data_IF_851110333832
#
_entry.id   IF_851110333832
#
_cell.length_a   1.000
_cell.length_b   1.000
_cell.length_c   1.000
_cell.angle_alpha   90.00
_cell.angle_beta   90.00
_cell.angle_gamma   90.00
#
_symmetry.space_group_name_H-M   'P 1'
#
loop_
_entity.id
_entity.type
_entity.pdbx_description
1 polymer ?
#
# COMPACT_ATOMS: atom_id res chain seq x y z
N UNK A 1 -23.26 43.38 -42.48
CA UNK A 1 -21.92 42.73 -41.89
C UNK A 1 -22.10 42.52 -39.66
N UNK A 2 -22.08 41.77 -39.22
CA UNK A 2 -22.16 41.53 -37.87
C UNK A 2 -21.16 40.62 -38.05
N UNK A 3 -19.79 40.66 -37.20
CA UNK A 3 -18.54 40.36 -36.65
C UNK A 3 -19.42 39.62 -35.68
N UNK A 4 -19.20 38.23 -35.66
CA UNK A 4 -19.85 37.29 -34.27
C UNK A 4 -17.91 36.89 -34.09
N UNK A 5 -17.04 37.45 -32.90
CA UNK A 5 -16.42 37.11 -32.50
C UNK A 5 -16.32 36.39 -30.95
N UNK A 6 -16.17 34.62 -32.30
CA UNK A 6 -16.45 33.68 -31.33
C UNK A 6 -14.66 33.63 -30.85
N UNK A 7 -14.66 33.59 -29.04
CA UNK A 7 -13.68 33.59 -28.03
C UNK A 7 -13.37 32.43 -28.19
N UNK A 8 -12.41 31.69 -28.86
CA UNK A 8 -11.48 30.69 -28.67
C UNK A 8 -11.25 30.13 -27.03
N UNK A 9 -12.04 29.64 -26.41
CA UNK A 9 -11.60 29.25 -25.20
C UNK A 9 -10.47 27.84 -25.65
N UNK A 10 -9.24 28.38 -25.59
CA UNK A 10 -8.92 26.55 -26.37
C UNK A 10 -8.93 25.60 -25.44
N UNK A 11 -9.60 24.81 -25.61
CA UNK A 11 -9.95 23.15 -24.45
C UNK A 11 -8.13 22.76 -24.53
N UNK A 12 -7.50 22.63 -23.88
CA UNK A 12 -6.37 22.39 -23.77
C UNK A 12 -6.48 20.74 -23.78
N UNK A 13 -5.90 19.77 -24.49
CA UNK A 13 -5.89 18.10 -24.10
C UNK A 13 -5.34 17.95 -23.01
N UNK A 14 -5.51 16.85 -22.38
CA UNK A 14 -4.93 15.75 -21.17
C UNK A 14 -3.72 15.56 -21.17
N UNK A 15 -2.82 15.28 -22.56
CA UNK A 15 -1.69 15.11 -22.94
C UNK A 15 -0.51 16.19 -22.77
N UNK A 16 -1.65 17.30 -23.34
CA UNK A 16 -0.30 19.13 -23.09
C UNK A 16 -0.31 19.23 -21.72
N UNK A 17 -1.44 19.20 -21.00
CA UNK A 17 -1.45 19.53 -19.41
C UNK A 17 -0.61 18.69 -18.82
N UNK A 18 -0.07 17.23 -19.23
CA UNK A 18 0.63 16.60 -18.74
C UNK A 18 2.06 16.77 -18.71
N UNK A 19 2.20 17.15 -19.84
CA UNK A 19 3.60 17.43 -20.61
C UNK A 19 4.04 18.68 -20.00
N UNK A 20 2.97 19.69 -20.05
CA UNK A 20 3.71 21.15 -18.97
C UNK A 20 3.91 20.98 -17.62
N UNK A 21 2.67 20.69 -17.09
CA UNK A 21 2.89 20.26 -15.52
C UNK A 21 4.01 19.67 -15.25
N UNK A 22 4.46 18.13 -16.10
CA UNK A 22 5.89 17.49 -16.05
C UNK A 22 6.95 17.99 -16.44
N UNK A 23 6.66 19.04 -16.92
CA UNK A 23 7.80 19.89 -17.42
C UNK A 23 8.05 20.85 -16.22
N UNK A 24 7.05 21.25 -15.47
CA UNK A 24 7.14 22.20 -14.37
C UNK A 24 7.44 21.78 -13.31
N UNK A 25 7.59 20.00 -13.04
CA UNK A 25 8.43 19.51 -12.57
C UNK A 25 9.69 19.31 -12.42
N UNK A 26 10.06 19.50 -13.52
CA UNK A 26 11.73 19.07 -14.08
C UNK A 26 12.54 20.53 -13.68
N UNK A 27 11.87 21.53 -13.84
CA UNK A 27 12.02 22.96 -12.98
C UNK A 27 11.38 23.19 -11.88
N UNK A 28 11.64 22.44 -11.16
CA UNK A 28 10.26 22.93 -9.66
C UNK A 28 10.19 24.47 -9.29
N UNK A 29 9.09 24.72 -8.70
CA UNK A 29 9.43 26.07 -7.78
C UNK A 29 10.24 26.07 -6.44
N UNK A 30 10.38 27.12 -6.01
CA UNK A 30 11.44 27.12 -5.37
C UNK A 30 10.52 27.49 -4.00
N UNK A 31 9.17 27.58 -3.95
CA UNK A 31 8.15 27.73 -3.21
C UNK A 31 7.31 26.18 -2.77
N UNK A 32 7.31 25.80 -1.52
CA UNK A 32 6.51 24.89 -1.15
C UNK A 32 5.60 24.28 -1.65
N UNK A 33 4.75 25.90 -1.15
CA UNK A 33 2.76 25.66 -1.43
C UNK A 33 2.90 25.80 -3.48
N UNK A 34 3.74 26.51 -3.64
CA UNK A 34 3.69 26.37 -5.46
C UNK A 34 4.01 25.24 -5.91
N UNK A 35 5.17 24.30 -5.62
CA UNK A 35 5.35 22.75 -5.43
C UNK A 35 4.16 21.68 -5.41
N UNK A 36 4.01 21.75 -4.08
CA UNK A 36 2.61 21.04 -3.01
C UNK A 36 1.44 21.21 -4.41
N UNK A 37 0.94 22.39 -5.05
CA UNK A 37 -0.08 23.06 -6.21
C UNK A 37 0.15 21.87 -7.13
N UNK A 38 1.59 21.96 -7.79
CA UNK A 38 2.12 21.61 -8.98
C UNK A 38 2.45 20.28 -8.92
N UNK A 39 2.50 18.99 -7.80
CA UNK A 39 2.22 17.69 -7.70
C UNK A 39 0.87 17.31 -7.37
N UNK A 40 -0.39 17.98 -6.42
CA UNK A 40 -1.64 18.01 -6.72
C UNK A 40 -2.08 17.74 -8.29
N UNK A 41 -1.75 19.14 -8.86
CA UNK A 41 -2.24 18.95 -10.16
C UNK A 41 -1.13 17.43 -11.28
N UNK A 42 -0.37 17.33 -11.16
CA UNK A 42 0.45 15.96 -11.56
C UNK A 42 -0.53 14.95 -11.43
N UNK A 43 -1.00 14.86 -9.81
CA UNK A 43 -1.96 13.55 -9.35
C UNK A 43 -3.09 13.93 -10.00
N UNK A 44 -3.64 14.86 -10.15
CA UNK A 44 -5.19 15.12 -10.81
C UNK A 44 -5.35 14.96 -12.39
N UNK A 45 -4.13 14.55 -13.00
CA UNK A 45 -4.21 14.65 -14.08
C UNK A 45 -3.64 12.98 -14.41
N UNK A 46 -3.14 12.35 -13.66
CA UNK A 46 -2.74 10.82 -13.69
C UNK A 46 -3.63 10.05 -12.88
N UNK A 47 -4.42 10.48 -12.41
CA UNK A 47 -5.79 9.99 -11.92
C UNK A 47 -6.72 9.68 -13.21
N UNK A 48 -7.10 10.97 -14.34
CA UNK A 48 -7.62 10.54 -15.66
C UNK A 48 -7.01 10.08 -16.36
N UNK A 49 -5.55 9.14 -16.01
CA UNK A 49 -5.27 8.73 -17.56
C UNK A 49 -5.64 6.90 -17.21
N UNK A 50 -6.28 6.40 -18.45
CA UNK A 50 -6.85 5.30 -18.13
C UNK A 50 -5.45 4.11 -17.60
N UNK A 51 -5.32 2.97 -17.70
CA UNK A 51 -4.40 2.10 -17.94
C UNK A 51 -4.14 1.52 -18.86
N UNK A 52 -2.76 1.08 -19.45
CA UNK A 52 -2.19 0.62 -20.70
C UNK A 52 -2.27 2.08 -21.57
N UNK A 53 -1.69 2.91 -21.27
CA UNK A 53 -2.26 4.09 -22.07
C UNK A 53 -1.20 3.99 -23.38
N UNK A 54 -1.79 4.95 -24.48
CA UNK A 54 -1.33 4.76 -25.81
C UNK A 54 0.19 5.32 -26.00
N UNK A 55 0.81 4.70 -27.03
CA UNK A 55 2.23 5.52 -27.06
C UNK A 55 2.36 6.90 -26.57
N UNK A 56 1.44 7.98 -27.63
CA UNK A 56 1.85 8.89 -27.54
C UNK A 56 1.13 9.59 -26.03
N UNK A 57 0.62 9.05 -25.37
CA UNK A 57 0.51 8.96 -23.54
C UNK A 57 1.25 8.66 -22.87
N UNK A 58 2.00 8.01 -23.26
CA UNK A 58 3.32 7.86 -22.51
C UNK A 58 4.23 8.43 -22.79
N UNK A 59 4.36 9.06 -23.95
CA UNK A 59 5.01 9.94 -24.04
C UNK A 59 5.47 11.59 -23.47
N UNK A 60 4.08 11.61 -23.26
CA UNK A 60 3.71 12.78 -22.24
C UNK A 60 4.07 12.66 -20.80
N UNK A 61 4.00 11.20 -20.08
CA UNK A 61 4.24 11.01 -18.53
C UNK A 61 5.53 11.32 -18.64
N UNK A 62 6.79 11.55 -19.75
CA UNK A 62 8.25 11.10 -19.41
C UNK A 62 8.44 11.99 -18.89
N UNK A 63 8.44 13.57 -18.46
CA UNK A 63 8.53 14.32 -17.94
C UNK A 63 8.13 14.69 -16.58
N UNK A 64 7.16 14.21 -16.55
CA UNK A 64 6.72 13.68 -15.36
C UNK A 64 7.46 12.39 -14.25
N UNK A 65 7.55 11.38 -15.20
CA UNK A 65 8.44 9.81 -14.78
C UNK A 65 9.94 10.93 -14.51
N UNK A 66 10.20 11.64 -15.26
CA UNK A 66 11.42 11.81 -15.08
C UNK A 66 12.25 12.82 -13.77
N UNK A 67 11.48 13.67 -13.28
CA UNK A 67 11.21 14.64 -12.27
C UNK A 67 10.86 13.88 -11.07
N UNK A 68 9.86 13.39 -10.95
CA UNK A 68 9.58 12.06 -9.80
C UNK A 68 10.66 11.36 -9.44
N UNK A 69 11.35 11.18 -10.34
CA UNK A 69 12.48 9.68 -9.74
C UNK A 69 13.92 10.68 -9.42
N UNK A 70 13.74 12.09 -9.72
CA UNK A 70 14.91 12.95 -9.63
C UNK A 70 15.60 13.33 -8.06
N UNK A 71 16.47 13.26 -7.87
CA UNK A 71 16.71 13.84 -6.35
C UNK A 71 16.33 14.70 -5.41
N UNK A 72 15.88 15.79 -6.56
CA UNK A 72 15.59 16.89 -6.16
C UNK A 72 14.10 17.05 -5.81
N UNK A 73 13.38 15.72 -5.96
CA UNK A 73 12.25 15.46 -5.34
C UNK A 73 11.79 14.52 -4.60
N UNK A 74 12.39 13.00 -4.74
CA UNK A 74 12.39 11.89 -4.99
C UNK A 74 13.11 12.20 -3.48
N UNK A 75 13.97 12.76 -3.26
CA UNK A 75 14.61 12.98 -1.81
C UNK A 75 14.41 14.52 -0.61
N UNK A 76 13.50 14.98 -1.43
CA UNK A 76 13.78 16.46 -0.66
C UNK A 76 12.88 16.55 0.42
N UNK A 77 13.64 17.23 1.30
CA UNK A 77 13.85 17.81 2.79
C UNK A 77 11.98 17.50 3.38
N UNK A 78 11.10 18.19 2.82
CA UNK A 78 10.04 18.42 2.97
C UNK A 78 9.06 17.38 3.10
N UNK A 79 8.87 16.85 3.78
CA UNK A 79 7.52 15.66 4.06
C UNK A 79 6.62 15.43 3.32
N UNK A 80 5.68 17.19 3.45
CA UNK A 80 4.38 16.61 2.32
C UNK A 80 4.71 16.58 0.63
N UNK A 81 5.76 17.43 0.42
CA UNK A 81 6.31 17.11 -1.04
C UNK A 81 6.81 15.58 -0.99
N UNK A 82 7.42 15.04 -0.14
CA UNK A 82 8.10 13.65 -0.26
C UNK A 82 6.47 12.60 -0.30
N UNK A 83 5.68 13.02 0.50
CA UNK A 83 4.29 11.89 0.16
C UNK A 83 3.78 12.16 -0.98
N UNK A 84 3.67 13.67 -1.55
CA UNK A 84 3.05 13.99 -2.64
C UNK A 84 3.56 13.33 -3.91
N UNK A 85 5.06 13.03 -4.08
CA UNK A 85 6.27 12.03 -5.03
C UNK A 85 5.83 10.96 -4.76
N UNK A 86 5.41 10.64 -3.92
CA UNK A 86 5.23 9.02 -3.50
C UNK A 86 3.49 8.63 -4.61
N UNK A 87 2.99 9.59 -4.05
CA UNK A 87 1.41 9.28 -4.67
C UNK A 87 1.61 9.48 -6.31
N UNK A 88 2.19 10.47 -6.53
CA UNK A 88 1.92 10.33 -8.18
C UNK A 88 3.37 9.31 -8.69
N UNK A 89 4.23 9.10 -8.25
CA UNK A 89 4.90 7.63 -8.81
C UNK A 89 3.83 6.32 -8.68
N UNK A 90 2.76 6.17 -7.15
CA UNK A 90 1.97 5.54 -7.55
C UNK A 90 0.74 5.00 -8.37
N UNK A 91 0.53 6.44 -8.64
CA UNK A 91 -0.60 6.94 -10.07
C UNK A 91 0.15 6.78 -10.95
N UNK A 92 1.65 6.31 -11.71
CA UNK A 92 2.21 6.14 -12.84
C UNK A 92 2.35 4.72 -12.76
N UNK A 93 2.52 4.48 -11.64
CA UNK A 93 2.88 2.65 -11.41
C UNK A 93 1.07 2.29 -11.42
N UNK A 94 0.33 2.79 -11.50
CA UNK A 94 -1.37 2.25 -11.54
C UNK A 94 -1.36 1.96 -12.94
N UNK A 95 -0.94 3.05 -13.74
CA UNK A 95 -1.11 3.51 -15.73
C UNK A 95 -0.07 1.67 -16.14
N UNK A 96 0.91 2.03 -15.58
CA UNK A 96 1.78 0.77 -16.40
C UNK A 96 2.38 -0.16 -14.92
N UNK A 97 2.26 -0.96 -14.69
CA UNK A 97 2.26 -1.89 -13.34
C UNK A 97 3.94 -2.08 -13.77
N UNK A 98 4.55 -1.81 -13.04
CA UNK A 98 6.31 -2.48 -12.95
C UNK A 98 6.47 -3.71 -12.90
N UNK A 99 6.42 -4.07 -15.00
CA UNK A 99 6.97 -4.97 -14.84
C UNK A 99 8.47 -5.09 -15.33
N UNK A 100 9.17 -3.59 -15.76
CA UNK A 100 10.25 -3.20 -16.09
C UNK A 100 10.91 -1.98 -16.24
N UNK A 101 10.47 -0.82 -15.93
CA UNK A 101 11.36 0.44 -15.82
C UNK A 101 12.40 0.77 -15.09
N UNK A 102 12.09 0.25 -13.70
CA UNK A 102 13.22 0.69 -12.48
C UNK A 102 14.18 -0.52 -12.14
N UNK A 103 15.06 0.07 -11.66
CA UNK A 103 16.19 -0.85 -11.07
C UNK A 103 15.46 -1.48 -9.85
N UNK A 104 16.37 -2.07 -9.53
CA UNK A 104 15.96 -2.75 -8.28
C UNK A 104 16.32 -2.52 -6.97
N UNK A 105 17.40 -1.44 -7.03
CA UNK A 105 17.56 -0.52 -6.43
C UNK A 105 16.62 0.48 -6.30
N UNK A 106 15.85 1.14 -7.64
CA UNK A 106 15.14 2.21 -7.45
C UNK A 106 13.65 1.83 -6.75
N UNK A 107 13.62 0.77 -6.83
CA UNK A 107 12.18 0.23 -6.47
C UNK A 107 12.12 -0.30 -5.27
N UNK A 108 13.43 -0.29 -4.58
CA UNK A 108 13.60 -0.46 -2.94
C UNK A 108 13.45 1.03 -2.46
N UNK A 109 13.68 2.02 -2.81
CA UNK A 109 13.90 3.47 -2.55
C UNK A 109 12.35 3.48 -2.80
N UNK A 110 11.89 3.70 -3.62
CA UNK A 110 10.54 3.59 -3.55
C UNK A 110 9.54 2.97 -2.61
N UNK A 111 9.45 1.72 -1.94
CA UNK A 111 8.71 1.16 -1.71
C UNK A 111 9.15 1.66 0.42
N UNK A 112 10.30 1.81 0.30
CA UNK A 112 10.79 2.46 1.85
C UNK A 112 10.19 4.00 1.99
N UNK A 113 10.11 5.03 0.92
CA UNK A 113 9.32 5.87 0.89
C UNK A 113 7.98 5.55 1.06
N UNK A 114 7.02 4.60 0.11
CA UNK A 114 5.83 4.49 0.69
C UNK A 114 5.61 4.06 2.17
N UNK A 115 6.81 3.42 2.61
CA UNK A 115 6.38 2.77 4.18
C UNK A 115 6.04 4.01 4.86
N UNK A 116 7.32 4.65 4.58
CA UNK A 116 6.98 6.62 5.55
C UNK A 116 6.29 7.10 5.39
N UNK A 117 5.51 7.13 4.05
CA UNK A 117 4.16 7.89 3.73
C UNK A 117 3.02 7.45 4.08
N UNK A 118 3.18 6.12 4.38
CA UNK A 118 1.71 5.15 4.88
C UNK A 118 2.13 5.18 6.47
N UNK A 119 3.26 5.54 7.35
CA UNK A 119 3.68 6.33 8.45
C UNK A 119 1.98 7.18 8.89
N UNK A 120 2.51 8.04 7.52
CA UNK A 120 0.99 9.05 7.45
C UNK A 120 -0.02 8.88 8.24
N UNK A 121 -0.44 7.33 8.08
CA UNK A 121 -1.73 7.05 8.60
C UNK A 121 -2.02 7.02 9.97
N UNK A 122 -0.86 6.98 10.94
CA UNK A 122 -1.02 7.59 12.44
C UNK A 122 -1.55 8.83 12.41
N UNK A 123 -0.79 9.49 11.76
CA UNK A 123 -1.43 11.69 12.25
C UNK A 123 -2.77 11.56 12.50
N UNK A 124 -3.11 12.49 12.54
CA UNK A 124 -4.10 13.46 12.56
C UNK A 124 -4.78 13.50 11.12
N UNK A 125 -5.91 13.52 10.36
CA UNK A 125 -6.81 14.08 9.11
C UNK A 125 -5.90 15.40 8.79
N UNK A 126 -5.15 15.43 7.44
CA UNK A 126 -4.61 16.39 6.94
C UNK A 126 -3.97 16.04 5.19
N UNK A 127 -3.53 16.44 4.91
CA UNK A 127 -3.19 16.43 3.24
C UNK A 127 -2.23 15.26 3.74
N UNK A 128 -1.26 15.07 4.47
CA UNK A 128 -0.23 13.52 4.12
C UNK A 128 -1.05 12.66 4.38
N UNK A 129 -2.22 12.43 5.58
CA UNK A 129 -2.89 11.18 5.98
C UNK A 129 -3.83 10.58 5.01
N UNK A 130 -4.70 12.05 3.78
CA UNK A 130 -5.40 11.41 2.86
C UNK A 130 -4.70 10.88 1.81
N UNK A 131 -3.48 11.39 1.58
CA UNK A 131 -2.50 10.94 0.48
C UNK A 131 -2.20 9.65 0.83
N UNK A 132 -1.62 9.13 2.18
CA UNK A 132 -1.41 7.89 2.23
C UNK A 132 -2.56 7.09 2.40
N UNK A 133 -3.89 7.61 2.41
CA UNK A 133 -5.15 6.43 2.17
C UNK A 133 -5.10 6.24 0.99
N UNK A 134 -4.84 7.12 -0.48
CA UNK A 134 -4.93 7.12 -1.84
C UNK A 134 -3.86 6.07 -2.20
N UNK A 135 -2.79 6.52 -1.51
CA UNK A 135 -1.47 5.55 -2.38
C UNK A 135 -1.60 3.83 -1.60
N UNK A 136 -2.03 3.78 -0.12
CA UNK A 136 -2.86 2.30 -0.13
C UNK A 136 -3.58 1.75 -0.70
N UNK A 137 -5.09 2.49 -1.10
CA UNK A 137 -5.78 2.56 -2.11
C UNK A 137 -5.05 1.69 -3.82
N UNK A 138 -4.16 2.61 -4.31
CA UNK A 138 -3.44 1.97 -5.37
C UNK A 138 -2.69 1.02 -5.42
N UNK A 139 -1.92 0.80 -3.82
CA UNK A 139 -0.71 -0.05 -3.86
C UNK A 139 -1.93 -1.45 -4.04
N UNK A 140 -2.71 -1.71 -3.25
CA UNK A 140 -3.91 -2.65 -3.15
C UNK A 140 -4.38 -3.10 -4.31
N UNK A 141 -4.96 -2.36 -5.31
CA UNK A 141 -5.81 -2.30 -6.64
C UNK A 141 -4.95 -2.59 -7.66
N UNK A 142 -3.74 -2.11 -7.72
CA UNK A 142 -2.88 -2.81 -8.85
C UNK A 142 -1.68 -4.23 -8.30
N UNK A 143 -2.27 -4.45 -6.60
CA UNK A 143 -1.41 -5.44 -6.46
C UNK A 143 0.35 -5.29 -6.06
N UNK A 144 0.83 -3.87 -6.13
CA UNK A 144 2.11 -3.81 -6.23
C UNK A 144 2.60 -4.36 -5.05
N UNK A 145 2.73 -4.53 -3.67
CA UNK A 145 3.10 -5.47 -3.18
C UNK A 145 3.46 -6.80 -3.15
N UNK A 146 3.35 -7.29 -4.15
CA UNK A 146 4.15 -8.70 -5.39
C UNK A 146 5.56 -7.84 -5.67
N UNK A 147 5.47 -6.85 -6.27
CA UNK A 147 6.84 -6.52 -6.76
C UNK A 147 8.00 -6.50 -5.88
N UNK A 148 7.51 -6.22 -4.33
CA UNK A 148 8.40 -6.24 -3.00
C UNK A 148 8.63 -7.97 -2.81
N UNK A 149 7.85 -8.99 -3.50
CA UNK A 149 8.05 -10.54 -2.97
C UNK A 149 9.44 -10.69 -4.48
N UNK A 150 8.60 -10.42 -5.37
CA UNK A 150 9.53 -10.73 -6.63
C UNK A 150 11.18 -10.18 -6.51
N UNK A 151 11.18 -8.86 -5.74
CA UNK A 151 12.52 -8.51 -6.20
C UNK A 151 13.05 -9.35 -4.47
N UNK A 152 12.50 -10.04 -3.62
CA UNK A 152 13.30 -10.46 -2.70
C UNK A 152 13.49 -9.63 -1.93
N UNK A 153 12.71 -8.63 -1.12
CA UNK A 153 12.67 -7.45 0.19
C UNK A 153 12.07 -8.11 1.43
N UNK A 154 12.37 -8.79 1.24
CA UNK A 154 11.74 -9.40 3.08
C UNK A 154 11.79 -8.69 4.24
N UNK A 155 12.68 -7.52 4.13
CA UNK A 155 12.43 -6.68 5.43
C UNK A 155 11.96 -5.82 5.78
N UNK A 156 11.43 -5.45 4.12
CA UNK A 156 10.75 -4.05 3.58
C UNK A 156 8.52 -5.09 4.00
N UNK A 157 8.57 -6.43 3.45
CA UNK A 157 7.21 -7.27 3.76
C UNK A 157 7.32 -6.96 5.72
N UNK A 158 7.89 -7.46 5.81
CA UNK A 158 7.99 -7.10 7.58
C UNK A 158 7.65 -6.01 8.31
N UNK A 159 8.23 -4.52 7.78
CA UNK A 159 8.02 -2.95 8.13
C UNK A 159 6.31 -2.64 7.60
N UNK A 160 6.35 -3.46 6.40
CA UNK A 160 4.65 -3.14 5.35
C UNK A 160 3.85 -4.02 6.90
N UNK A 161 4.11 -5.19 7.13
CA UNK A 161 3.23 -5.77 8.26
C UNK A 161 3.36 -4.94 9.38
N UNK A 162 4.24 -4.63 10.33
CA UNK A 162 4.26 -3.83 11.23
C UNK A 162 3.72 -2.15 11.24
N UNK A 163 3.99 -1.67 9.86
CA UNK A 163 2.74 -0.33 9.64
C UNK A 163 1.41 -0.75 9.71
N UNK A 164 0.81 -1.82 9.09
CA UNK A 164 -0.49 -2.26 8.29
C UNK A 164 -0.87 -2.19 10.22
N UNK A 165 -0.18 -3.06 11.23
CA UNK A 165 -0.65 -3.73 12.41
C UNK A 165 -0.61 -2.21 13.89
N UNK A 166 -0.02 -1.68 13.22
CA UNK A 166 0.33 -0.18 13.75
C UNK A 166 -0.51 0.68 13.84
N UNK A 167 -0.78 0.82 12.55
CA UNK A 167 -1.65 2.21 12.45
C UNK A 167 -3.43 1.90 12.27
N UNK A 168 -3.26 0.60 11.68
CA UNK A 168 -4.97 0.41 11.75
C UNK A 168 -5.62 0.83 13.10
N UNK A 169 -6.87 2.05 12.84
CA UNK A 169 -7.17 2.54 14.08
C UNK A 169 -8.98 2.97 13.55
N UNK A 170 -9.61 3.50 14.51
CA UNK A 170 -11.03 3.29 13.99
C UNK A 170 -10.94 4.55 13.25
N UNK A 171 -10.31 5.72 13.03
CA UNK A 171 -10.94 7.21 12.63
C UNK A 171 -10.44 6.23 11.11
N UNK A 172 -10.13 5.78 10.20
CA UNK A 172 -9.88 4.89 9.03
C UNK A 172 -11.34 4.55 8.84
N UNK A 173 -11.07 5.03 7.33
CA UNK A 173 -12.39 4.44 6.33
C UNK A 173 -12.43 3.18 6.56
N UNK A 174 -14.15 2.16 6.28
CA UNK A 174 -13.72 1.47 6.45
C UNK A 174 -12.95 0.20 5.34
N UNK A 175 -12.75 0.60 4.09
CA UNK A 175 -12.08 0.32 3.28
C UNK A 175 -10.59 -0.39 3.52
N UNK A 176 -10.05 0.71 4.69
CA UNK A 176 -8.78 0.81 4.56
C UNK A 176 -8.22 -0.22 5.62
N UNK A 177 -9.54 -1.07 6.40
CA UNK A 177 -9.41 -2.43 7.10
C UNK A 177 -8.83 -3.54 6.01
N UNK A 178 -10.01 -3.38 4.75
CA UNK A 178 -10.15 -4.62 3.94
C UNK A 178 -8.76 -4.37 2.85
N UNK A 179 -8.58 -3.31 2.86
CA UNK A 179 -6.91 -3.38 1.88
C UNK A 179 -5.26 -3.56 2.74
N UNK A 180 -5.61 -3.23 4.11
CA UNK A 180 -4.76 -4.05 4.83
C UNK A 180 -4.71 -5.23 4.63
N UNK A 181 -6.24 -6.13 4.81
CA UNK A 181 -5.87 -7.30 5.07
C UNK A 181 -6.00 -8.10 3.95
N UNK A 182 -6.05 -7.52 2.67
CA UNK A 182 -5.93 -8.14 1.40
C UNK A 182 -4.47 -8.08 0.71
N UNK A 183 -3.94 -7.07 0.92
CA UNK A 183 -2.45 -7.00 1.32
C UNK A 183 -1.59 -7.71 1.75
N UNK A 184 -1.82 -8.21 3.11
CA UNK A 184 -1.25 -9.33 3.63
C UNK A 184 -1.67 -10.22 3.52
N UNK A 185 -2.74 -10.59 3.53
CA UNK A 185 -3.09 -12.15 2.68
C UNK A 185 -2.69 -12.50 1.65
N UNK A 186 -2.38 -11.58 0.49
CA UNK A 186 -2.07 -11.96 -0.91
C UNK A 186 -0.62 -11.95 -0.33
N UNK A 187 0.25 -11.11 -0.04
CA UNK A 187 1.80 -11.31 0.23
C UNK A 187 2.09 -12.35 1.07
N UNK A 188 1.25 -12.97 1.91
CA UNK A 188 1.31 -14.24 2.52
C UNK A 188 0.93 -15.49 1.59
N UNK A 189 0.45 -15.47 0.90
CA UNK A 189 -0.57 -16.27 -0.17
C UNK A 189 0.73 -16.98 -1.62
N UNK A 190 1.36 -15.33 -1.54
CA UNK A 190 2.63 -15.36 -2.86
C UNK A 190 3.93 -15.57 -2.65
N UNK A 191 4.46 -15.88 -0.82
CA UNK A 191 5.60 -15.88 -0.87
C UNK A 191 5.72 -17.11 -1.40
N UNK A 192 6.82 -17.39 -1.33
CA UNK A 192 7.71 -18.93 -1.69
C UNK A 192 7.89 -19.54 -0.21
N UNK A 193 8.05 -18.74 0.82
CA UNK A 193 8.53 -19.27 2.21
C UNK A 193 7.70 -18.08 3.29
N UNK A 194 8.09 -18.26 4.58
CA UNK A 194 7.16 -17.29 5.45
C UNK A 194 8.34 -17.57 6.39
N UNK A 195 8.89 -16.38 6.72
CA UNK A 195 10.03 -15.76 7.45
C UNK A 195 9.69 -15.74 9.12
N UNK A 196 10.18 -16.80 10.02
CA UNK A 196 10.17 -16.33 11.38
C UNK A 196 10.03 -14.60 11.64
N UNK A 197 10.90 -13.92 10.90
CA UNK A 197 10.34 -12.15 11.48
C UNK A 197 9.39 -11.64 10.58
N UNK A 198 9.15 -12.64 9.71
CA UNK A 198 7.76 -12.11 9.75
C UNK A 198 5.93 -13.06 9.84
N UNK A 199 6.44 -13.40 10.50
CA UNK A 199 5.78 -14.40 11.82
C UNK A 199 5.41 -13.60 12.75
N UNK A 200 6.58 -12.89 13.28
CA UNK A 200 6.89 -12.69 14.48
C UNK A 200 5.28 -11.07 14.90
N UNK A 201 4.88 -9.85 13.84
CA UNK A 201 4.33 -9.17 14.12
C UNK A 201 3.14 -9.63 13.66
N UNK A 202 2.26 -10.80 13.19
CA UNK A 202 1.48 -11.30 13.39
C UNK A 202 1.40 -12.12 14.40
N UNK A 203 1.80 -12.92 15.14
CA UNK A 203 1.73 -13.81 16.12
C UNK A 203 1.68 -12.39 17.58
N UNK A 204 2.19 -11.47 17.78
CA UNK A 204 2.14 -10.21 18.48
C UNK A 204 0.82 -9.73 18.27
N UNK A 205 0.63 -9.57 17.31
CA UNK A 205 -1.07 -9.07 16.70
C UNK A 205 -2.28 -9.87 17.49
N UNK A 206 -1.76 -11.25 17.63
CA UNK A 206 -3.32 -12.13 18.34
C UNK A 206 -2.86 -12.73 19.26
N UNK A 207 -1.92 -12.03 20.22
CA UNK A 207 -1.65 -12.16 22.08
C UNK A 207 -2.57 -11.64 22.57
N UNK A 208 -3.50 -12.59 23.30
CA UNK A 208 -4.52 -12.09 24.15
C UNK A 208 -4.84 -10.61 24.57
N UNK A 209 -3.77 -10.77 25.31
CA UNK A 209 -3.96 -9.27 26.02
C UNK A 209 -3.78 -7.78 24.84
N UNK A 210 -3.80 -8.36 23.83
CA UNK A 210 -3.71 -7.38 22.13
C UNK A 210 -5.03 -7.14 21.93
N UNK A 211 -6.08 -7.70 22.42
CA UNK A 211 -7.29 -8.25 22.07
C UNK A 211 -7.90 -6.64 22.81
N UNK A 212 -7.57 -6.23 24.00
CA UNK A 212 -8.39 -5.63 24.35
C UNK A 212 -7.00 -4.12 24.09
N UNK A 213 -6.16 -3.55 23.96
CA UNK A 213 -5.03 -2.84 23.72
C UNK A 213 -5.33 -2.40 22.30
N UNK A 214 -5.45 -3.27 21.26
CA UNK A 214 -5.50 -2.66 19.87
C UNK A 214 -6.62 -3.79 18.91
N UNK A 215 -7.50 -3.54 19.24
CA UNK A 215 -8.79 -4.47 19.11
C UNK A 215 -8.75 -4.54 17.45
N UNK A 216 -8.28 -3.80 16.59
CA UNK A 216 -8.75 -3.49 15.45
C UNK A 216 -6.93 -4.23 14.67
N UNK A 217 -6.22 -3.64 15.12
CA UNK A 217 -4.71 -4.76 15.46
C UNK A 217 -4.75 -6.18 15.27
N UNK A 218 -5.61 -6.91 16.62
CA UNK A 218 -5.61 -7.93 17.04
C UNK A 218 -7.26 -8.90 15.39
N UNK A 219 -7.73 -7.76 15.47
CA UNK A 219 -9.03 -8.72 14.10
C UNK A 219 -8.09 -8.67 12.69
N UNK A 220 -6.93 -7.58 12.78
CA UNK A 220 -6.60 -7.73 11.24
C UNK A 220 -5.62 -8.54 11.10
N UNK A 221 -5.02 -8.76 12.29
CA UNK A 221 -3.93 -9.71 12.60
C UNK A 221 -4.61 -11.17 12.43
N UNK A 222 -5.78 -11.37 12.85
CA UNK A 222 -6.53 -12.10 12.93
C UNK A 222 -6.92 -12.88 11.66
N UNK A 223 -7.43 -11.74 10.72
CA UNK A 223 -8.48 -12.11 9.12
C UNK A 223 -6.98 -12.89 8.27
N UNK A 224 -5.44 -11.77 8.51
CA UNK A 224 -4.59 -12.64 7.75
C UNK A 224 -3.93 -13.84 8.08
N UNK A 225 -3.96 -14.46 9.58
CA UNK A 225 -4.37 -15.87 9.84
C UNK A 225 -4.94 -16.60 9.09
N UNK A 226 -6.45 -16.32 8.88
CA UNK A 226 -7.55 -17.14 8.49
C UNK A 226 -7.96 -17.26 7.55
N UNK A 227 -7.15 -16.14 6.89
CA UNK A 227 -7.03 -15.98 4.87
C UNK A 227 -6.15 -17.44 4.31
N UNK A 228 -5.03 -17.35 5.08
CA UNK A 228 -3.84 -18.33 4.63
C UNK A 228 -3.69 -19.19 5.24
N UNK A 229 -4.42 -19.98 6.24
CA UNK A 229 -4.57 -21.47 6.88
C UNK A 229 -3.40 -22.07 6.37
N UNK A 230 -3.57 -22.50 5.16
CA UNK A 230 -2.80 -23.31 4.02
C UNK A 230 -1.34 -22.99 4.13
N UNK A 231 -1.39 -21.94 3.94
CA UNK A 231 0.14 -21.43 3.82
C UNK A 231 0.68 -21.49 5.14
N UNK A 232 0.45 -20.48 6.47
CA UNK A 232 0.80 -20.35 7.27
C UNK A 232 0.97 -21.53 8.15
N UNK A 233 0.34 -23.00 7.86
CA UNK A 233 0.09 -23.88 9.01
C UNK A 233 1.83 -24.56 9.25
N UNK A 234 2.30 -25.00 8.20
CA UNK A 234 3.53 -25.34 8.88
C UNK A 234 4.58 -24.31 9.72
N UNK A 235 4.46 -23.00 9.43
CA UNK A 235 5.42 -22.21 10.01
C UNK A 235 4.93 -21.89 11.13
N UNK A 236 3.87 -21.43 11.31
CA UNK A 236 2.87 -21.47 12.66
C UNK A 236 3.27 -22.03 13.80
N UNK A 237 3.18 -23.90 13.54
CA UNK A 237 3.57 -25.05 14.13
C UNK A 237 5.15 -25.02 14.59
N UNK A 238 5.76 -24.59 13.47
CA UNK A 238 7.27 -24.40 13.39
C UNK A 238 7.74 -23.06 14.47
N UNK A 239 7.07 -22.10 14.71
CA UNK A 239 6.98 -20.76 15.70
C UNK A 239 6.98 -21.53 16.72
N UNK A 240 5.66 -21.98 16.96
CA UNK A 240 5.23 -22.44 18.42
C UNK A 240 6.39 -23.34 19.35
N UNK A 241 6.76 -23.92 18.17
CA UNK A 241 8.02 -25.15 19.22
C UNK A 241 9.12 -24.71 18.92
N UNK A 242 9.43 -23.65 18.30
CA UNK A 242 10.97 -23.15 18.55
C UNK A 242 11.00 -21.96 19.21
N UNK A 243 9.91 -21.41 19.62
CA UNK A 243 10.27 -20.57 20.23
C UNK A 243 9.56 -20.60 21.83
N UNK A 244 9.19 -21.77 22.13
CA UNK A 244 8.44 -22.55 23.46
C UNK A 244 7.77 -21.54 23.81
N UNK A 245 5.82 -20.97 22.42
CA UNK A 245 5.19 -20.22 22.83
C UNK A 245 4.05 -21.50 23.60
N UNK A 246 3.31 -20.72 24.25
CA UNK A 246 1.99 -21.13 24.95
C UNK A 246 0.95 -20.79 24.17
N UNK A 247 0.14 -21.49 23.90
CA UNK A 247 -1.39 -21.83 22.59
C UNK A 247 -2.15 -20.60 23.60
N UNK A 248 -2.33 -20.93 25.11
CA UNK A 248 -3.36 -20.20 25.77
C UNK A 248 -3.10 -18.74 25.62
N UNK A 249 -2.22 -18.17 25.13
CA UNK A 249 -1.49 -16.55 25.28
C UNK A 249 -1.98 -16.46 23.98
N UNK A 250 -2.74 -17.44 23.20
CA UNK A 250 -3.00 -16.86 21.73
C UNK A 250 -4.29 -16.63 21.14
N UNK A 251 -4.89 -15.77 20.20
CA UNK A 251 -6.36 -16.13 19.63
C UNK A 251 -7.01 -17.44 19.53
N UNK A 252 -7.73 -18.06 19.58
CA UNK A 252 -8.25 -19.34 18.95
C UNK A 252 -7.82 -19.96 17.82
N UNK A 253 -7.82 -19.18 16.91
CA UNK A 253 -7.32 -19.57 15.32
C UNK A 253 -6.27 -20.08 15.86
N UNK A 254 -5.10 -19.41 16.31
CA UNK A 254 -3.47 -19.93 16.43
C UNK A 254 -3.69 -21.82 16.82
N UNK A 255 -4.12 -21.64 17.76
CA UNK A 255 -5.00 -23.23 18.15
C UNK A 255 -5.14 -24.13 16.99
N UNK A 256 -6.37 -23.41 16.64
CA UNK A 256 -6.77 -24.62 15.58
C UNK A 256 -5.93 -24.53 14.17
N UNK A 257 -5.43 -23.45 13.93
CA UNK A 257 -4.05 -23.47 12.70
C UNK A 257 -3.09 -24.77 13.36
N UNK A 258 -2.51 -25.04 14.63
CA UNK A 258 -1.82 -25.58 14.76
C UNK A 258 -2.20 -27.02 15.29
N UNK A 259 -3.39 -27.41 15.97
CA UNK A 259 -4.24 -28.48 15.88
C UNK A 259 -4.07 -29.45 14.50
N UNK A 260 -3.41 -30.35 14.60
CA UNK A 260 -3.54 -31.57 12.90
C UNK A 260 -5.05 -31.92 13.29
N UNK A 261 -5.63 -32.00 11.94
CA UNK A 261 -6.95 -31.85 11.60
C UNK A 261 -7.40 -33.58 12.32
N UNK A 262 -8.05 -33.70 13.27
CA UNK A 262 -9.35 -34.30 13.26
C UNK A 262 -9.91 -33.10 14.44
N UNK A 263 -11.74 -33.28 13.51
CA UNK A 263 -12.48 -32.70 13.34
C UNK A 263 -12.99 -31.78 13.88
N UNK A 264 -11.75 -30.37 14.45
CA UNK A 264 -12.11 -29.29 15.23
C UNK A 264 -12.05 -28.03 13.73
N UNK A 265 -11.50 -28.12 12.75
CA UNK A 265 -11.25 -27.09 11.69
C UNK A 265 -12.61 -26.85 11.00
N UNK A 266 -13.40 -28.02 10.70
CA UNK A 266 -14.62 -28.02 9.88
C UNK A 266 -15.50 -27.28 10.83
N UNK A 267 -15.71 -27.07 12.43
CA UNK A 267 -16.94 -26.14 13.28
C UNK A 267 -16.08 -25.09 13.53
N UNK A 268 -15.28 -24.62 13.45
CA UNK A 268 -14.68 -23.46 13.51
C UNK A 268 -14.91 -22.62 12.73
N UNK A 269 -15.03 -22.97 10.96
CA UNK A 269 -14.35 -22.54 9.59
C UNK A 269 -16.87 -22.35 9.57
N UNK A 270 -17.24 -23.20 10.28
CA UNK A 270 -18.78 -23.05 9.82
C UNK A 270 -19.11 -22.34 10.63
N UNK A 271 -19.23 -22.20 11.96
CA UNK A 271 -19.74 -21.14 13.01
C UNK A 271 -19.23 -19.97 12.43
N UNK A 272 -17.82 -19.75 12.54
CA UNK A 272 -17.36 -18.41 11.96
C UNK A 272 -18.10 -18.02 10.39
N UNK A 273 -18.04 -18.65 9.78
CA UNK A 273 -19.11 -18.11 8.30
C UNK A 273 -20.50 -18.17 8.59
N UNK A 274 -20.65 -18.72 9.04
CA UNK A 274 -22.59 -18.97 9.56
C UNK A 274 -22.35 -17.32 10.78
N UNK A 275 -21.72 -16.91 11.30
CA UNK A 275 -21.82 -15.52 11.94
C UNK A 275 -21.95 -14.18 11.49
N UNK A 276 -21.21 -14.38 9.96
CA UNK A 276 -20.85 -13.57 9.18
C UNK A 276 -21.86 -12.98 7.78
N UNK A 277 -23.25 -13.96 8.12
CA UNK A 277 -24.34 -13.85 6.74
C UNK A 277 -25.59 -13.53 7.36
N UNK A 278 -25.00 -12.39 8.88
CA UNK A 278 -26.44 -11.38 9.18
C UNK A 278 -26.14 -9.91 9.09
#
# INVERSE_FOLDING_TARGET
>A
MASSSSSASTHRSLKDELIDAGNGLLNPPSSIDKLLNLLDKVEDLLDKVEQCPSIEMQEALVPSVRALISDNLFRHSNESVKVSVVLCIHELIRLTPLHAPFSRKLTKEIFQMTIIALEKLSCAPGRCYFKALRILEIVTQVNSCIILLNVGMDPLVVELFQLFLSTIGSKHPPAIFTNMENNMSWMIEKSDDISMELLRPLLASVKKGNQDISPLSWKLGEKALINCVAKVKPYLKEAMKSLKLDLDDYAEIVESICQDASSAVVRFFYIYFSALKV
#
